data_IF_526148803542
#
_entry.id   IF_526148803542
#
_cell.length_a   1.000
_cell.length_b   1.000
_cell.length_c   1.000
_cell.angle_alpha   90.00
_cell.angle_beta   90.00
_cell.angle_gamma   90.00
#
_symmetry.space_group_name_H-M   'P 1'
#
loop_
_entity.id
_entity.type
_entity.pdbx_description
1 polymer ?
#
# COMPACT_ATOMS: atom_id res chain seq x y z
N UNK A 1 -3.71 -0.01 14.51
CA UNK A 1 -4.20 -0.23 13.00
C UNK A 1 -3.37 1.49 12.70
N UNK A 2 -2.96 0.77 11.80
CA UNK A 2 -2.29 2.10 11.05
C UNK A 2 -3.44 2.18 9.46
N UNK A 3 -4.01 3.54 9.66
CA UNK A 3 -4.58 3.89 8.24
C UNK A 3 -3.51 4.13 7.36
N UNK A 4 -3.43 3.29 6.80
CA UNK A 4 -2.89 2.84 5.25
C UNK A 4 -3.86 4.51 4.00
N UNK A 5 -3.21 5.57 4.51
CA UNK A 5 -3.38 7.06 3.55
C UNK A 5 -3.59 6.27 1.88
N UNK A 6 -4.58 4.82 1.56
CA UNK A 6 -4.55 5.49 0.47
C UNK A 6 -4.83 6.45 0.14
N UNK A 7 -4.05 7.69 -0.83
CA UNK A 7 -4.40 8.59 -2.07
C UNK A 7 -5.36 7.74 -2.84
N UNK A 8 -6.31 8.46 -3.31
CA UNK A 8 -6.26 7.82 -4.71
C UNK A 8 -5.92 8.25 -5.71
N UNK A 9 -5.45 6.98 -6.44
CA UNK A 9 -5.20 7.40 -7.98
C UNK A 9 -6.44 7.73 -8.65
N UNK A 10 -5.65 9.43 -8.97
CA UNK A 10 -6.38 10.38 -9.53
C UNK A 10 -5.73 9.99 -10.98
N UNK A 11 -6.59 8.88 -11.38
CA UNK A 11 -6.59 8.46 -13.04
C UNK A 11 -6.63 9.83 -13.39
N UNK A 12 -5.67 10.47 -14.04
CA UNK A 12 -6.37 11.51 -15.32
C UNK A 12 -6.58 10.72 -16.06
N UNK A 13 -7.95 10.87 -16.12
CA UNK A 13 -8.63 10.37 -17.51
C UNK A 13 -8.16 11.64 -18.33
N UNK A 14 -7.22 11.58 -18.43
CA UNK A 14 -6.96 12.28 -19.76
C UNK A 14 -7.62 11.12 -21.08
N UNK A 15 -8.80 11.31 -21.56
CA UNK A 15 -9.78 10.83 -22.27
C UNK A 15 -8.41 10.68 -23.45
N UNK A 16 -7.79 9.83 -24.01
CA UNK A 16 -7.69 9.62 -25.26
C UNK A 16 -8.75 9.85 -26.10
N UNK A 17 -9.07 11.05 -26.10
CA UNK A 17 -10.04 11.01 -26.95
C UNK A 17 -9.29 11.22 -29.14
N UNK A 18 -9.99 9.90 -29.25
CA UNK A 18 -10.33 9.77 -30.15
C UNK A 18 -10.10 10.66 -31.13
N UNK A 19 -9.33 11.55 -32.16
CA UNK A 19 -9.13 12.75 -32.76
C UNK A 19 -9.91 12.09 -33.81
N UNK A 20 -11.44 11.97 -33.69
CA UNK A 20 -12.58 11.68 -34.70
C UNK A 20 -12.44 13.02 -35.36
N UNK A 21 -11.77 13.26 -36.11
CA UNK A 21 -11.66 14.27 -37.27
C UNK A 21 -13.10 14.16 -38.37
N UNK A 22 -14.16 14.76 -37.88
CA UNK A 22 -15.19 15.19 -38.30
C UNK A 22 -15.41 16.93 -38.53
N UNK A 23 -15.15 16.67 -39.83
CA UNK A 23 -15.04 18.41 -40.46
C UNK A 23 -16.30 19.04 -40.22
N UNK A 24 -16.40 19.79 -39.25
CA UNK A 24 -17.60 21.24 -38.76
C UNK A 24 -17.18 22.30 -39.51
N UNK A 25 -17.76 23.12 -40.23
CA UNK A 25 -17.57 24.22 -40.87
C UNK A 25 -17.66 25.70 -39.76
N UNK A 26 -16.98 26.11 -39.96
CA UNK A 26 -16.57 27.55 -38.89
C UNK A 26 -17.38 28.58 -39.20
N UNK A 27 -17.74 29.02 -38.32
CA UNK A 27 -18.34 30.38 -38.06
C UNK A 27 -17.97 30.97 -36.37
N UNK A 28 -17.70 31.77 -36.00
CA UNK A 28 -16.97 32.03 -34.46
C UNK A 28 -16.09 33.57 -34.49
N UNK A 29 -16.79 34.48 -34.38
CA UNK A 29 -15.82 35.62 -34.01
C UNK A 29 -15.31 35.78 -32.69
N UNK A 30 -13.85 35.31 -32.26
CA UNK A 30 -13.14 34.97 -31.29
C UNK A 30 -12.18 35.65 -31.43
N UNK A 31 -11.38 35.74 -29.62
CA UNK A 31 -9.72 36.44 -29.51
C UNK A 31 -9.04 35.11 -29.89
N UNK A 32 -8.34 35.41 -31.38
CA UNK A 32 -7.07 34.64 -32.07
C UNK A 32 -5.82 35.20 -31.57
N UNK A 33 -4.85 34.64 -30.99
CA UNK A 33 -3.82 35.19 -30.59
C UNK A 33 -3.02 36.10 -31.79
N UNK A 34 -3.49 36.07 -32.67
CA UNK A 34 -2.97 36.67 -34.05
C UNK A 34 -3.67 37.36 -34.77
N UNK A 35 -5.09 37.82 -34.75
CA UNK A 35 -6.10 38.35 -35.16
C UNK A 35 -7.06 37.14 -36.21
N UNK A 36 -8.07 37.46 -36.57
CA UNK A 36 -8.84 36.57 -37.61
C UNK A 36 -8.04 35.65 -38.42
N UNK A 37 -8.01 34.05 -38.51
CA UNK A 37 -7.48 33.74 -39.22
C UNK A 37 -7.30 34.14 -40.62
N UNK A 38 -6.13 33.88 -41.63
CA UNK A 38 -5.90 34.13 -43.08
C UNK A 38 -6.32 33.22 -43.60
N UNK A 39 -6.43 33.35 -45.33
CA UNK A 39 -6.99 32.07 -45.82
C UNK A 39 -5.89 30.87 -45.70
N UNK A 40 -4.56 31.03 -44.89
CA UNK A 40 -3.41 30.53 -44.64
C UNK A 40 -3.56 29.26 -43.53
N UNK A 41 -5.02 29.50 -42.69
CA UNK A 41 -5.08 28.58 -41.49
C UNK A 41 -6.46 27.18 -42.26
N UNK A 42 -5.74 25.82 -41.43
CA UNK A 42 -6.83 24.98 -42.11
C UNK A 42 -6.99 24.43 -43.11
N UNK A 43 -5.84 24.64 -44.12
CA UNK A 43 -5.59 24.26 -45.29
C UNK A 43 -5.92 22.84 -45.45
N UNK A 44 -6.02 22.19 -46.18
CA UNK A 44 -5.64 20.83 -46.98
C UNK A 44 -5.52 20.74 -48.08
N UNK A 45 -4.53 19.91 -48.64
CA UNK A 45 -4.06 19.53 -50.31
C UNK A 45 -5.38 18.52 -50.85
N UNK A 46 -4.39 17.82 -51.99
CA UNK A 46 -5.36 17.64 -53.06
C UNK A 46 -5.69 16.07 -52.45
N UNK A 47 -4.75 15.51 -51.48
CA UNK A 47 -5.93 14.19 -50.93
C UNK A 47 -6.51 14.30 -49.63
N UNK A 48 -6.72 15.81 -49.56
CA UNK A 48 -7.70 15.97 -48.34
C UNK A 48 -6.76 15.89 -46.98
N UNK A 49 -5.23 15.93 -47.05
CA UNK A 49 -4.39 15.71 -46.10
C UNK A 49 -4.10 17.35 -45.31
N UNK A 50 -3.97 17.52 -44.40
CA UNK A 50 -3.93 18.45 -43.84
C UNK A 50 -2.74 19.15 -43.67
N UNK A 51 -2.55 20.10 -44.16
CA UNK A 51 -1.17 21.08 -44.06
C UNK A 51 -0.84 22.92 -43.41
N UNK A 52 0.42 22.82 -42.97
CA UNK A 52 0.41 24.40 -42.51
C UNK A 52 -0.02 24.11 -41.56
N UNK A 53 -0.52 25.79 -40.98
CA UNK A 53 -1.17 26.18 -39.54
C UNK A 53 -2.77 25.75 -39.41
N UNK A 54 -3.11 24.68 -38.06
CA UNK A 54 -4.56 24.50 -38.12
C UNK A 54 -5.05 24.89 -36.61
N UNK A 55 -6.28 25.17 -36.46
CA UNK A 55 -6.71 26.00 -35.19
C UNK A 55 -7.97 24.91 -34.45
N UNK A 56 -8.74 24.97 -34.07
CA UNK A 56 -9.85 24.09 -33.52
C UNK A 56 -10.34 24.89 -32.28
N UNK A 57 -11.62 25.30 -32.52
CA UNK A 57 -12.52 26.06 -31.23
C UNK A 57 -13.34 24.96 -30.61
N UNK A 58 -14.08 24.98 -29.24
CA UNK A 58 -14.91 24.76 -28.91
C UNK A 58 -16.21 24.95 -29.46
N UNK A 59 -17.46 24.59 -28.64
CA UNK A 59 -18.82 25.01 -29.49
C UNK A 59 -19.40 26.53 -28.97
N UNK A 60 -18.36 26.63 -27.94
CA UNK A 60 -18.31 27.66 -27.64
C UNK A 60 -17.59 29.07 -27.77
N UNK A 61 -16.73 28.73 -29.00
CA UNK A 61 -15.83 29.67 -30.06
C UNK A 61 -14.52 29.80 -29.19
N UNK A 62 -14.30 29.34 -27.83
CA UNK A 62 -12.93 29.33 -27.66
C UNK A 62 -11.90 28.59 -28.38
N UNK A 63 -10.54 28.49 -28.07
CA UNK A 63 -9.54 27.96 -28.98
C UNK A 63 -9.58 26.77 -28.24
N UNK A 64 -9.54 25.72 -28.83
CA UNK A 64 -9.28 24.01 -28.20
C UNK A 64 -7.73 23.98 -28.26
N UNK A 65 -7.47 24.34 -29.59
CA UNK A 65 -5.92 24.29 -29.91
C UNK A 65 -5.56 24.94 -31.44
N UNK A 66 -3.74 25.17 -31.14
CA UNK A 66 -3.58 25.31 -32.14
C UNK A 66 -2.10 24.85 -32.42
N UNK A 67 -1.90 24.27 -33.73
CA UNK A 67 -0.95 23.45 -34.16
C UNK A 67 -0.27 23.70 -35.61
N UNK A 68 0.50 22.78 -35.99
CA UNK A 68 1.06 22.82 -37.56
C UNK A 68 0.55 21.27 -37.64
N UNK A 69 0.44 20.54 -39.50
CA UNK A 69 0.74 19.57 -39.59
C UNK A 69 1.07 19.84 -41.15
N UNK A 70 1.97 18.06 -41.09
CA UNK A 70 2.59 17.85 -42.59
C UNK A 70 2.27 17.16 -42.89
N UNK A 71 1.24 16.49 -44.49
CA UNK A 71 0.44 15.24 -45.30
C UNK A 71 -0.35 14.38 -43.93
N UNK A 72 -0.74 15.66 -43.15
CA UNK A 72 -2.22 15.29 -42.18
C UNK A 72 -1.33 14.39 -41.04
N UNK A 73 0.12 13.94 -40.54
CA UNK A 73 0.39 14.33 -39.63
C UNK A 73 1.05 15.72 -38.80
N UNK A 74 0.75 15.75 -37.04
CA UNK A 74 0.98 16.73 -36.64
C UNK A 74 2.07 17.13 -36.37
N UNK A 75 2.87 18.22 -36.85
CA UNK A 75 4.29 18.39 -36.60
C UNK A 75 4.59 20.27 -35.75
N UNK A 76 5.54 20.52 -35.74
CA UNK A 76 5.82 21.35 -34.57
C UNK A 76 5.49 21.80 -33.49
N UNK A 77 4.89 23.16 -32.68
CA UNK A 77 4.70 23.17 -31.92
C UNK A 77 3.18 22.78 -31.83
N UNK A 78 2.38 22.64 -31.09
CA UNK A 78 0.79 22.35 -30.37
C UNK A 78 0.80 23.33 -28.97
N UNK A 79 -0.15 23.74 -29.25
CA UNK A 79 -0.61 24.64 -27.94
C UNK A 79 -2.41 24.03 -27.48
N UNK A 80 -2.53 23.66 -26.74
CA UNK A 80 -4.22 22.96 -26.03
C UNK A 80 -4.52 23.60 -25.38
N UNK A 81 -5.71 24.45 -25.15
CA UNK A 81 -6.36 25.03 -24.55
C UNK A 81 -7.33 24.54 -23.58
N UNK A 82 -7.72 24.73 -22.24
CA UNK A 82 -9.28 24.58 -21.86
C UNK A 82 -10.45 25.37 -22.48
N UNK A 83 -11.67 25.56 -21.90
CA UNK A 83 -12.42 25.90 -22.10
C UNK A 83 -12.72 27.43 -21.76
N UNK A 84 -11.41 27.76 -20.50
CA UNK A 84 -12.13 29.05 -19.62
C UNK A 84 -10.61 29.57 -20.78
N UNK A 85 -10.11 29.17 -22.02
CA UNK A 85 -9.26 29.53 -22.38
C UNK A 85 -7.48 29.92 -22.06
N UNK A 86 -7.34 28.65 -20.74
CA UNK A 86 -5.72 28.96 -20.46
C UNK A 86 -5.48 27.59 -20.78
N UNK A 87 -3.91 27.70 -21.05
CA UNK A 87 -3.39 26.62 -21.70
C UNK A 87 -3.25 25.40 -20.56
N UNK A 88 -3.77 24.06 -21.26
CA UNK A 88 -3.98 22.91 -20.67
C UNK A 88 -2.67 21.70 -20.89
N UNK A 89 -1.70 21.78 -22.23
CA UNK A 89 -0.70 21.43 -22.84
C UNK A 89 0.11 22.01 -23.80
N UNK A 90 1.38 21.79 -23.72
CA UNK A 90 2.03 22.03 -24.76
C UNK A 90 2.49 20.89 -25.60
N UNK A 91 2.62 20.50 -26.55
CA UNK A 91 3.21 19.22 -27.65
C UNK A 91 4.55 19.71 -28.21
N UNK A 92 5.67 19.60 -28.01
CA UNK A 92 6.34 20.07 -29.30
C UNK A 92 7.00 18.38 -29.98
N UNK A 93 5.93 18.38 -31.67
CA UNK A 93 6.93 17.17 -32.00
C UNK A 93 7.88 17.29 -32.45
N UNK A 94 8.80 16.56 -32.59
CA UNK A 94 10.15 16.37 -33.06
C UNK A 94 10.56 15.83 -34.42
N UNK A 95 11.35 16.57 -35.13
CA UNK A 95 11.22 16.32 -36.87
C UNK A 95 11.88 15.16 -37.11
N UNK A 96 11.36 14.42 -37.76
CA UNK A 96 11.92 13.40 -38.29
C UNK A 96 11.98 11.86 -37.81
N UNK A 97 10.27 12.32 -36.87
CA UNK A 97 10.40 11.41 -35.40
C UNK A 97 8.87 11.01 -35.00
N UNK A 98 8.21 10.67 -34.40
CA UNK A 98 7.49 9.90 -34.09
C UNK A 98 7.10 10.33 -32.56
N UNK A 99 8.14 11.08 -32.26
CA UNK A 99 8.22 11.29 -30.53
C UNK A 99 7.87 13.21 -30.47
N UNK A 100 7.01 13.17 -29.70
CA UNK A 100 6.83 14.67 -29.02
C UNK A 100 7.11 14.73 -27.28
N UNK A 101 7.62 16.00 -27.19
CA UNK A 101 7.80 16.50 -25.57
C UNK A 101 6.70 17.14 -25.40
N UNK A 102 5.97 16.91 -23.73
CA UNK A 102 4.86 17.56 -23.54
C UNK A 102 5.35 17.99 -22.58
N UNK A 103 4.38 19.17 -22.18
CA UNK A 103 4.50 20.02 -20.25
C UNK A 103 2.52 20.37 -20.67
N UNK A 104 2.42 19.26 -19.59
CA UNK A 104 0.82 20.11 -19.38
C UNK A 104 0.87 20.85 -17.80
N UNK A 105 -0.08 21.65 -17.86
CA UNK A 105 -0.58 22.59 -16.48
C UNK A 105 -1.63 22.75 -16.18
N UNK A 106 -1.54 22.73 -14.80
CA UNK A 106 -2.86 23.77 -13.54
C UNK A 106 -3.16 24.41 -14.19
N UNK A 107 -4.47 24.73 -13.72
CA UNK A 107 -5.46 25.90 -13.92
C UNK A 107 -4.71 27.07 -13.49
N UNK A 108 -4.07 27.23 -12.30
CA UNK A 108 -3.21 28.23 -12.06
C UNK A 108 -1.96 28.51 -12.85
N UNK A 109 -1.50 27.94 -13.88
CA UNK A 109 -0.67 27.85 -15.20
C UNK A 109 0.27 27.52 -14.68
N UNK A 110 0.68 26.84 -13.53
CA UNK A 110 2.11 25.72 -13.41
C UNK A 110 2.19 24.97 -14.13
N UNK A 111 3.36 24.47 -14.20
CA UNK A 111 3.08 23.29 -15.14
C UNK A 111 3.40 21.90 -14.08
N UNK A 112 2.66 20.69 -13.92
CA UNK A 112 2.23 20.07 -13.78
C UNK A 112 2.80 18.48 -13.88
N UNK A 113 2.75 18.43 -15.19
CA UNK A 113 4.01 17.01 -15.77
C UNK A 113 4.69 17.64 -17.07
N UNK A 114 5.52 17.15 -17.40
CA UNK A 114 6.39 16.80 -18.34
C UNK A 114 6.81 15.33 -19.01
N UNK A 115 6.89 15.18 -19.85
CA UNK A 115 7.38 14.29 -20.62
C UNK A 115 6.78 13.73 -22.41
N UNK A 116 6.70 12.44 -22.74
CA UNK A 116 7.11 12.71 -23.82
C UNK A 116 5.96 11.64 -24.58
N UNK A 117 5.77 11.93 -25.65
CA UNK A 117 4.68 11.07 -26.61
C UNK A 117 4.79 10.48 -27.58
N UNK A 118 4.74 9.55 -27.90
CA UNK A 118 4.76 8.92 -29.58
C UNK A 118 3.65 9.24 -29.97
N UNK A 119 3.89 9.62 -31.12
CA UNK A 119 2.34 9.77 -32.31
C UNK A 119 2.56 8.36 -33.32
N UNK A 120 1.11 7.69 -33.44
CA UNK A 120 1.19 7.19 -34.32
C UNK A 120 -0.59 6.43 -34.67
N UNK A 121 -0.62 5.89 -36.15
CA UNK A 121 -1.52 6.42 -36.29
C UNK A 121 -2.50 4.88 -36.15
N UNK A 122 -3.88 5.09 -35.69
CA UNK A 122 -4.19 4.05 -35.34
C UNK A 122 -6.13 4.34 -35.65
N UNK A 123 -6.17 3.25 -36.80
CA UNK A 123 -7.93 3.32 -38.01
C UNK A 123 -7.32 4.58 -38.98
N UNK A 124 -6.42 4.89 -39.25
CA UNK A 124 -5.99 6.34 -39.81
C UNK A 124 -6.10 7.63 -38.98
N UNK A 125 -6.56 7.49 -37.99
CA UNK A 125 -6.40 8.63 -37.09
C UNK A 125 -4.87 8.62 -36.32
N UNK A 126 -4.43 9.93 -36.64
CA UNK A 126 -3.10 10.38 -35.29
C UNK A 126 -3.27 10.37 -33.98
N UNK A 127 -2.77 9.46 -33.29
CA UNK A 127 -3.26 9.24 -31.42
C UNK A 127 -1.85 9.55 -31.00
N UNK A 128 -1.69 10.05 -29.55
CA UNK A 128 -0.52 10.15 -28.89
C UNK A 128 -0.55 8.80 -27.68
N UNK A 129 0.33 8.44 -27.54
CA UNK A 129 0.49 7.31 -26.50
C UNK A 129 1.67 8.08 -25.26
N UNK A 130 1.62 8.04 -24.10
CA UNK A 130 2.37 8.71 -23.47
C UNK A 130 3.94 7.18 -23.05
N UNK A 131 4.95 7.68 -23.41
CA UNK A 131 6.14 6.67 -23.44
C UNK A 131 7.30 7.16 -23.19
N UNK A 132 8.38 6.54 -22.57
CA UNK A 132 9.80 7.39 -22.08
C UNK A 132 9.54 7.93 -20.49
N UNK A 133 10.20 8.48 -20.15
CA UNK A 133 10.36 9.16 -18.85
C UNK A 133 9.31 10.44 -18.74
N UNK A 134 8.21 10.28 -17.76
CA UNK A 134 7.06 11.31 -17.34
C UNK A 134 7.68 11.60 -16.30
N UNK A 135 7.53 12.76 -15.54
CA UNK A 135 7.66 13.97 -14.02
C UNK A 135 6.30 14.43 -13.76
N UNK A 136 5.85 14.16 -12.48
CA UNK A 136 4.93 14.91 -11.73
C UNK A 136 5.51 16.18 -11.26
N UNK A 137 5.18 17.31 -11.42
CA UNK A 137 6.06 18.51 -10.39
C UNK A 137 5.03 19.02 -9.10
N UNK A 138 5.17 19.55 -8.54
CA UNK A 138 4.63 20.39 -7.51
C UNK A 138 4.29 21.86 -8.21
N UNK A 139 3.91 22.20 -7.01
CA UNK A 139 3.16 24.39 -7.51
C UNK A 139 4.32 24.82 -7.45
N UNK A 140 5.61 24.09 -7.60
CA UNK A 140 6.83 25.10 -6.87
C UNK A 140 7.77 24.60 -8.34
N UNK A 141 7.33 23.79 -8.81
CA UNK A 141 8.45 23.20 -10.04
C UNK A 141 9.15 21.87 -9.98
N UNK A 142 8.99 21.49 -8.51
CA UNK A 142 10.10 20.41 -8.15
C UNK A 142 9.71 19.22 -8.45
N UNK A 143 10.12 18.20 -8.89
CA UNK A 143 9.74 16.76 -9.50
C UNK A 143 9.16 16.28 -7.98
N UNK A 144 7.82 15.28 -8.17
CA UNK A 144 7.80 14.90 -7.03
C UNK A 144 7.37 13.45 -7.34
N UNK A 145 7.05 12.86 -8.36
CA UNK A 145 7.45 11.63 -9.14
C UNK A 145 8.26 11.89 -10.48
N UNK A 146 8.70 10.79 -10.48
CA UNK A 146 9.47 10.18 -12.03
C UNK A 146 8.50 8.72 -12.16
N UNK A 147 8.05 8.61 -13.31
CA UNK A 147 7.57 7.36 -14.23
C UNK A 147 8.44 7.15 -15.36
N UNK A 148 8.16 6.26 -15.67
CA UNK A 148 8.28 5.27 -17.07
C UNK A 148 6.63 5.20 -17.85
N UNK A 149 6.61 5.49 -18.60
CA UNK A 149 5.50 4.35 -19.61
C UNK A 149 6.22 3.99 -20.91
N UNK A 150 5.61 2.90 -21.03
CA UNK A 150 5.11 2.55 -22.41
C UNK A 150 3.75 2.24 -23.31
N UNK A 151 3.02 2.64 -24.35
CA UNK A 151 1.96 3.34 -24.70
C UNK A 151 0.96 3.32 -23.69
N UNK A 152 0.88 4.35 -23.14
CA UNK A 152 -0.24 4.42 -22.06
C UNK A 152 0.33 3.57 -20.86
N UNK A 153 0.48 2.61 -20.43
CA UNK A 153 1.20 2.12 -19.42
C UNK A 153 2.36 2.21 -18.67
N UNK A 154 1.86 2.21 -17.31
CA UNK A 154 3.60 2.18 -16.62
C UNK A 154 4.43 1.15 -16.97
N UNK A 155 5.44 1.28 -17.81
CA UNK A 155 6.28 0.40 -17.64
C UNK A 155 7.58 0.81 -17.39
N UNK A 156 8.80 0.47 -16.73
CA UNK A 156 9.74 0.25 -15.99
C UNK A 156 9.92 1.39 -14.44
N UNK A 157 10.76 2.08 -14.79
CA UNK A 157 11.38 3.07 -13.04
C UNK A 157 10.44 3.61 -12.75
N UNK A 158 9.86 3.45 -11.16
CA UNK A 158 9.09 4.40 -10.31
C UNK A 158 9.99 5.07 -9.25
N UNK A 159 10.13 6.04 -9.14
CA UNK A 159 10.34 7.19 -7.87
C UNK A 159 9.42 8.25 -7.53
N UNK A 160 8.73 8.12 -6.24
CA UNK A 160 8.21 9.21 -5.67
C UNK A 160 9.37 9.76 -4.29
N UNK A 161 9.02 11.17 -4.04
CA UNK A 161 10.06 11.97 -3.69
C UNK A 161 8.96 13.10 -2.72
N UNK A 162 9.61 12.98 -1.42
CA UNK A 162 9.26 13.48 -0.26
C UNK A 162 9.82 15.08 -0.04
N UNK A 163 8.99 16.14 0.26
CA UNK A 163 8.81 17.50 -0.16
C UNK A 163 10.34 17.94 0.13
N UNK A 164 11.20 17.37 1.19
CA UNK A 164 12.37 17.69 1.10
C UNK A 164 13.66 17.19 -0.29
N UNK A 165 12.92 16.27 -1.15
CA UNK A 165 13.49 16.23 -2.07
C UNK A 165 14.24 14.30 -1.78
N UNK A 166 14.04 13.96 -0.79
CA UNK A 166 14.19 12.70 -0.26
C UNK A 166 13.30 11.52 -1.40
N UNK A 167 14.19 10.30 -1.76
CA UNK A 167 13.15 9.14 -2.26
C UNK A 167 12.17 9.62 -1.26
N UNK A 168 10.91 8.97 -1.13
CA UNK A 168 9.79 8.65 -0.45
C UNK A 168 9.51 7.31 -1.03
N UNK A 169 9.35 6.25 -2.16
CA UNK A 169 8.93 5.11 -2.50
C UNK A 169 9.46 4.92 -3.86
N UNK A 170 10.75 3.85 -4.46
CA UNK A 170 10.82 3.24 -5.38
C UNK A 170 10.48 1.91 -5.96
N UNK A 171 10.18 1.56 -7.22
CA UNK A 171 10.26 0.34 -7.89
C UNK A 171 10.47 -0.01 -9.17
N UNK A 172 9.56 -0.85 -9.74
CA UNK A 172 9.86 -0.88 -11.03
C UNK A 172 8.14 -1.71 -11.33
N UNK A 173 7.26 -1.07 -13.10
CA UNK A 173 6.14 -1.33 -13.24
C UNK A 173 6.43 -2.04 -14.40
N UNK A 174 6.07 -3.05 -14.71
CA UNK A 174 5.78 -3.69 -16.26
C UNK A 174 4.20 -3.76 -16.64
N UNK A 175 3.97 -3.43 -17.56
CA UNK A 175 2.59 -3.27 -18.32
C UNK A 175 1.49 -2.43 -16.85
N UNK A 176 1.85 -2.16 -16.35
CA UNK A 176 0.93 -1.10 -15.41
C UNK A 176 0.81 -2.12 -13.83
N UNK A 177 1.65 -2.81 -13.74
CA UNK A 177 1.35 -3.41 -12.70
C UNK A 177 2.89 -3.35 -11.91
N UNK A 178 2.70 -2.87 -10.30
CA UNK A 178 4.25 -3.48 -9.75
C UNK A 178 4.87 -4.57 -9.69
N UNK A 179 6.27 -4.88 -10.34
CA UNK A 179 6.88 -5.59 -10.27
C UNK A 179 8.41 -5.73 -9.42
N UNK A 180 8.95 -6.70 -9.22
CA UNK A 180 10.12 -6.82 -8.51
C UNK A 180 10.09 -5.97 -7.36
N UNK A 181 11.64 -5.70 -6.84
CA UNK A 181 11.51 -5.12 -5.56
C UNK A 181 11.09 -3.49 -5.58
N UNK A 182 10.09 -3.13 -4.26
CA UNK A 182 9.90 -1.93 -4.11
C UNK A 182 10.84 -1.75 -2.50
N UNK A 183 10.74 -0.39 -2.82
CA UNK A 183 11.31 -0.19 -1.14
C UNK A 183 10.69 1.45 -0.81
N UNK A 184 10.63 1.79 0.38
CA UNK A 184 9.74 3.29 0.92
C UNK A 184 10.73 3.07 2.10
N UNK A 185 11.10 5.01 1.98
CA UNK A 185 11.76 5.41 2.64
C UNK A 185 11.21 6.65 3.84
N UNK A 186 11.76 7.02 4.88
CA UNK A 186 10.97 8.08 5.59
C UNK A 186 11.74 9.40 4.92
N UNK A 187 11.39 10.72 6.00
CA UNK A 187 11.91 11.56 5.63
C UNK A 187 13.04 12.32 5.47
N UNK A 188 13.62 11.27 6.29
CA UNK A 188 15.31 11.78 6.48
C UNK A 188 16.38 10.30 5.78
N UNK A 189 15.92 9.45 4.80
CA UNK A 189 15.93 8.62 3.65
C UNK A 189 16.06 7.64 4.19
N UNK A 190 16.11 6.83 5.81
CA UNK A 190 16.35 5.32 6.51
C UNK A 190 15.01 4.68 5.35
N UNK A 191 15.39 3.55 5.59
CA UNK A 191 14.53 2.58 4.70
C UNK A 191 13.59 2.07 5.48
N UNK A 192 11.92 2.17 5.24
CA UNK A 192 11.00 1.86 6.21
C UNK A 192 10.24 0.25 5.60
N UNK A 193 10.42 0.05 3.91
CA UNK A 193 9.80 -1.34 3.71
C UNK A 193 10.60 -1.77 2.98
N UNK A 194 10.84 -2.95 2.50
CA UNK A 194 10.96 -3.56 1.27
C UNK A 194 10.57 -4.87 1.53
N UNK A 195 9.69 -4.49 -0.14
CA UNK A 195 8.95 -5.43 -0.32
C UNK A 195 9.48 -6.41 -2.16
N UNK A 196 8.91 -7.79 -2.28
CA UNK A 196 8.88 -8.26 -3.76
C UNK A 196 7.18 -7.96 -4.13
N UNK A 197 7.31 -7.52 -5.46
CA UNK A 197 5.91 -7.85 -6.45
C UNK A 197 5.86 -8.41 -7.51
N UNK A 198 5.26 -9.19 -7.69
CA UNK A 198 4.59 -9.82 -8.83
C UNK A 198 3.40 -9.85 -9.20
N UNK A 199 2.85 -8.90 -10.45
CA UNK A 199 2.13 -8.84 -11.38
C UNK A 199 0.85 -8.03 -10.49
N UNK A 200 1.52 -7.21 -9.78
CA UNK A 200 0.91 -6.36 -9.08
C UNK A 200 0.34 -6.67 -7.85
N UNK A 201 0.49 -7.83 -7.15
CA UNK A 201 0.80 -8.17 -5.53
C UNK A 201 1.76 -8.37 -5.20
N UNK A 202 1.88 -8.42 -3.93
CA UNK A 202 3.02 -9.01 -3.01
C UNK A 202 3.23 -9.99 -2.96
N UNK A 203 4.69 -10.34 -3.57
CA UNK A 203 4.56 -12.05 -3.28
C UNK A 203 6.17 -12.48 -3.54
N UNK A 204 6.81 -13.14 -2.27
CA UNK A 204 8.12 -13.27 -1.89
C UNK A 204 8.42 -12.05 -0.28
N UNK A 205 10.24 -12.08 -0.35
CA UNK A 205 10.28 -11.46 0.86
C UNK A 205 9.95 -10.50 1.01
N UNK A 206 9.14 -10.01 2.32
CA UNK A 206 9.02 -8.70 2.77
C UNK A 206 9.67 -8.26 4.12
N UNK A 207 10.73 -7.32 4.67
CA UNK A 207 10.71 -6.20 5.55
C UNK A 207 10.33 -5.08 6.04
N UNK A 208 9.61 -4.98 7.21
CA UNK A 208 9.29 -3.03 7.71
C UNK A 208 10.05 -3.00 8.74
N UNK A 209 10.61 -1.65 8.57
CA UNK A 209 11.93 -1.30 9.33
C UNK A 209 10.98 -0.27 10.50
N UNK A 210 12.18 -0.42 11.51
CA UNK A 210 11.54 0.88 12.73
C UNK A 210 12.23 2.11 12.40
N UNK A 211 12.32 2.95 13.08
CA UNK A 211 12.62 4.22 12.59
C UNK A 211 14.10 4.64 13.22
N UNK A 212 14.47 3.57 13.95
CA UNK A 212 15.91 2.95 13.99
C UNK A 212 16.92 2.28 13.13
N UNK A 213 16.06 2.09 12.14
CA UNK A 213 16.46 1.23 10.85
C UNK A 213 17.02 -0.02 11.50
N UNK A 214 16.05 -0.95 12.33
CA UNK A 214 16.09 -2.08 12.89
C UNK A 214 15.03 -2.49 12.42
N UNK A 215 14.66 -4.20 11.72
CA UNK A 215 13.30 -4.66 11.49
C UNK A 215 12.66 -4.57 12.46
N UNK A 216 11.44 -4.28 12.24
CA UNK A 216 10.13 -4.19 13.02
C UNK A 216 9.30 -5.82 12.72
N UNK A 217 9.77 -6.02 11.31
CA UNK A 217 9.07 -7.53 10.88
C UNK A 217 9.59 -8.21 9.88
N UNK A 218 9.93 -9.00 9.46
CA UNK A 218 9.87 -10.11 8.60
C UNK A 218 9.14 -11.33 8.15
N UNK A 219 9.15 -11.28 7.16
CA UNK A 219 8.31 -12.78 6.33
C UNK A 219 8.61 -13.10 5.06
N UNK A 220 7.15 -13.35 4.35
CA UNK A 220 6.70 -13.65 3.14
C UNK A 220 5.12 -13.21 2.55
N UNK A 221 4.92 -13.00 1.45
CA UNK A 221 3.55 -13.17 0.99
C UNK A 221 3.69 -13.84 -0.42
N UNK A 222 2.67 -14.50 -0.17
CA UNK A 222 2.16 -15.46 -1.55
C UNK A 222 0.90 -14.66 -1.52
N UNK A 223 1.06 -14.12 -2.97
CA UNK A 223 -0.46 -13.87 -4.00
C UNK A 223 -1.18 -12.66 -3.20
N UNK A 224 -0.66 -11.83 -2.75
CA UNK A 224 -0.96 -10.52 -1.54
C UNK A 224 -1.37 -10.86 -0.10
N UNK A 225 -1.16 -12.25 0.20
CA UNK A 225 -1.36 -12.66 1.45
C UNK A 225 -0.64 -13.12 2.20
N UNK A 226 -0.06 -11.76 3.57
CA UNK A 226 0.84 -12.87 4.22
C UNK A 226 0.99 -14.32 4.45
N UNK A 227 2.76 -15.05 4.11
CA UNK A 227 2.14 -16.27 4.54
C UNK A 227 3.53 -17.13 4.96
N UNK A 228 3.89 -18.59 5.90
CA UNK A 228 4.56 -19.02 6.01
C UNK A 228 4.95 -18.02 7.76
N UNK A 229 6.44 -18.68 7.75
CA UNK A 229 6.31 -17.46 9.15
C UNK A 229 7.15 -16.10 9.03
N UNK A 230 6.59 -14.92 9.94
CA UNK A 230 7.00 -13.98 10.14
C UNK A 230 7.44 -13.75 11.75
N UNK A 231 8.91 -13.16 11.29
CA UNK A 231 9.81 -12.87 12.35
C UNK A 231 9.52 -11.16 13.06
N UNK A 232 8.91 -11.35 13.92
CA UNK A 232 8.78 -9.63 14.96
C UNK A 232 9.73 -9.43 15.51
N UNK A 233 10.66 -8.00 15.86
CA UNK A 233 11.65 -8.04 16.45
C UNK A 233 11.50 -6.54 17.48
N UNK A 234 11.74 -6.81 18.70
CA UNK A 234 12.02 -5.75 19.62
C UNK A 234 12.84 -4.24 19.18
N UNK A 235 12.80 -3.44 19.84
CA UNK A 235 13.50 -2.06 19.20
C UNK A 235 15.22 -2.28 19.37
N UNK A 236 15.41 -2.79 20.05
CA UNK A 236 17.10 -3.64 20.20
C UNK A 236 17.15 -4.66 18.78
N UNK A 237 16.84 -5.06 18.24
CA UNK A 237 16.88 -6.34 16.86
C UNK A 237 16.87 -7.61 17.32
N UNK A 238 16.52 -7.82 18.90
CA UNK A 238 15.98 -9.27 19.00
C UNK A 238 14.25 -9.72 18.85
N UNK A 239 14.52 -10.86 18.49
CA UNK A 239 13.42 -11.58 18.04
C UNK A 239 12.77 -11.39 19.45
N UNK A 240 11.51 -11.04 18.85
CA UNK A 240 10.11 -10.62 20.06
C UNK A 240 9.39 -12.03 19.98
N UNK A 241 8.66 -12.43 18.60
CA UNK A 241 8.09 -13.53 18.51
C UNK A 241 7.87 -13.67 16.85
N UNK A 242 7.46 -15.24 16.60
CA UNK A 242 7.43 -15.82 15.80
C UNK A 242 5.98 -15.70 15.23
N UNK A 243 5.39 -15.14 14.45
CA UNK A 243 3.96 -15.78 13.49
C UNK A 243 3.99 -16.62 12.70
N UNK A 244 2.99 -17.94 12.75
CA UNK A 244 2.99 -18.52 11.86
C UNK A 244 1.49 -17.90 10.85
N UNK A 245 1.49 -17.91 9.39
CA UNK A 245 0.52 -17.24 8.34
C UNK A 245 0.20 -18.38 7.61
N UNK A 246 -1.35 -18.73 7.73
CA UNK A 246 -2.10 -19.69 6.57
C UNK A 246 -3.00 -18.95 5.78
N UNK A 247 -3.17 -19.06 4.49
CA UNK A 247 -4.73 -18.05 3.98
C UNK A 247 -4.45 -16.71 4.62
N UNK A 248 -3.27 -16.13 4.84
CA UNK A 248 -3.18 -14.52 5.29
C UNK A 248 -3.65 -14.29 6.86
N UNK A 249 -4.16 -15.00 7.45
CA UNK A 249 -4.58 -15.62 8.99
C UNK A 249 -3.45 -16.11 10.08
N UNK A 250 -2.87 -15.42 11.25
CA UNK A 250 -2.27 -15.90 12.01
C UNK A 250 -2.84 -16.99 12.61
N UNK A 251 -2.12 -18.25 12.50
CA UNK A 251 -2.71 -19.56 13.12
C UNK A 251 -2.14 -20.07 14.31
N UNK A 252 -0.73 -19.30 14.73
CA UNK A 252 0.30 -19.64 15.68
C UNK A 252 1.33 -18.37 16.13
N UNK A 253 1.08 -17.78 17.10
CA UNK A 253 2.37 -17.12 17.61
C UNK A 253 3.10 -17.67 18.54
N UNK A 254 4.23 -17.55 18.50
CA UNK A 254 5.53 -17.79 19.26
C UNK A 254 6.49 -16.99 19.69
N UNK A 255 6.35 -16.78 20.96
CA UNK A 255 7.64 -15.74 21.93
C UNK A 255 8.54 -16.85 22.17
N UNK A 256 9.52 -15.68 21.84
CA UNK A 256 11.23 -16.40 21.65
C UNK A 256 11.69 -16.28 23.35
N UNK A 257 10.85 -15.07 24.39
CA UNK A 257 11.34 -15.32 25.41
C UNK A 257 10.03 -14.84 26.70
N UNK A 258 9.92 -15.01 27.88
CA UNK A 258 8.89 -14.41 28.78
C UNK A 258 7.58 -15.32 28.70
N UNK A 259 6.61 -14.35 29.66
CA UNK A 259 5.44 -15.19 29.44
C UNK A 259 4.56 -15.17 28.34
N UNK A 260 3.93 -15.79 28.08
CA UNK A 260 3.01 -16.01 27.15
C UNK A 260 1.04 -16.44 27.76
N UNK A 261 0.38 -16.19 27.45
CA UNK A 261 -0.89 -16.26 27.81
C UNK A 261 -1.73 -16.77 25.86
N UNK A 262 -2.07 -18.43 25.86
CA UNK A 262 -3.27 -18.29 24.57
C UNK A 262 -5.13 -17.44 25.39
N UNK A 263 -5.50 -17.02 24.49
CA UNK A 263 -7.16 -17.40 24.63
C UNK A 263 -7.79 -17.78 23.54
N UNK A 264 -9.08 -18.57 24.49
CA UNK A 264 -10.14 -19.11 23.62
C UNK A 264 -10.30 -18.41 22.52
N UNK A 265 -11.32 -18.53 21.89
CA UNK A 265 -12.15 -17.78 21.24
C UNK A 265 -13.49 -16.78 21.77
N UNK A 266 -13.59 -17.46 23.01
CA UNK A 266 -14.37 -16.76 23.96
C UNK A 266 -13.83 -15.45 24.58
N UNK A 267 -12.84 -15.42 24.47
CA UNK A 267 -11.47 -14.48 25.76
C UNK A 267 -11.06 -15.01 26.17
N UNK A 268 -11.60 -16.02 27.17
CA UNK A 268 -11.12 -16.84 28.44
C UNK A 268 -9.75 -17.11 28.47
N UNK A 269 -8.85 -17.26 29.35
CA UNK A 269 -7.53 -18.16 28.94
C UNK A 269 -7.75 -19.28 28.39
N UNK A 270 -7.05 -19.85 27.16
CA UNK A 270 -6.41 -21.22 26.79
C UNK A 270 -5.25 -21.90 27.94
N UNK A 271 -4.33 -21.07 27.87
CA UNK A 271 -3.22 -21.65 28.23
C UNK A 271 -2.49 -20.68 29.04
N UNK A 272 -1.08 -20.67 29.68
CA UNK A 272 0.03 -19.61 30.33
C UNK A 272 1.67 -20.55 30.77
N UNK A 273 2.02 -19.74 29.71
CA UNK A 273 3.37 -20.39 30.05
C UNK A 273 4.51 -19.66 29.76
N UNK A 274 6.15 -19.83 29.71
CA UNK A 274 6.85 -19.12 29.62
C UNK A 274 7.85 -19.74 28.82
N UNK A 275 8.29 -18.97 27.40
CA UNK A 275 9.18 -19.41 26.84
C UNK A 275 10.82 -18.91 27.45
N UNK A 276 11.58 -19.56 26.63
CA UNK A 276 12.71 -19.13 26.52
C UNK A 276 13.60 -19.86 25.08
N UNK A 277 14.35 -19.06 24.76
CA UNK A 277 14.84 -19.39 23.11
C UNK A 277 14.11 -20.02 21.87
N UNK A 278 12.53 -19.71 22.26
CA UNK A 278 11.46 -20.11 21.28
C UNK A 278 10.57 -21.21 21.45
N UNK A 279 11.42 -21.82 22.90
CA UNK A 279 10.71 -22.96 23.39
C UNK A 279 10.03 -22.66 24.74
N UNK A 280 9.13 -24.02 24.77
CA UNK A 280 8.32 -23.77 26.73
C UNK A 280 9.32 -23.97 27.25
N UNK A 281 9.55 -23.46 28.15
CA UNK A 281 10.35 -23.25 29.52
C UNK A 281 10.50 -23.06 30.66
N UNK A 282 9.85 -23.94 31.41
CA UNK A 282 9.50 -23.42 32.96
C UNK A 282 7.73 -23.73 33.18
N UNK A 283 7.56 -22.88 34.02
CA UNK A 283 5.88 -23.10 34.46
C UNK A 283 5.22 -23.43 33.13
N UNK A 284 3.96 -24.28 33.19
CA UNK A 284 2.99 -24.16 32.28
C UNK A 284 1.88 -24.72 32.81
N UNK A 285 0.34 -24.03 32.64
CA UNK A 285 -0.86 -24.08 33.11
C UNK A 285 -1.74 -23.67 31.89
N UNK A 286 -2.89 -24.84 31.50
CA UNK A 286 -3.86 -24.94 30.89
C UNK A 286 -5.24 -24.99 31.65
N UNK A 287 -6.52 -24.05 30.67
CA UNK A 287 -7.87 -24.23 31.24
C UNK A 287 -8.65 -24.61 30.57
N UNK A 288 -9.94 -25.36 30.77
CA UNK A 288 -11.22 -25.48 29.89
C UNK A 288 -11.77 -23.73 29.55
N UNK A 289 -12.65 -24.36 28.62
CA UNK A 289 -13.20 -22.90 27.57
C UNK A 289 -14.86 -22.61 28.51
N UNK A 290 -14.71 -23.08 30.10
CA UNK A 290 -15.31 -22.37 31.19
C UNK A 290 -15.22 -21.45 31.83
N UNK A 291 -16.52 -21.19 33.05
CA UNK A 291 -16.16 -19.84 33.67
C UNK A 291 -16.99 -18.57 33.36
N UNK A 292 -17.64 -17.92 34.06
CA UNK A 292 -18.11 -16.62 34.10
C UNK A 292 -17.10 -15.53 34.43
N UNK A 293 -17.40 -14.25 33.12
CA UNK A 293 -17.49 -13.01 33.60
C UNK A 293 -18.08 -12.38 34.65
N UNK A 294 -17.58 -11.97 35.48
CA UNK A 294 -18.32 -11.05 36.57
C UNK A 294 -17.60 -9.88 36.63
N UNK A 295 -18.88 -8.58 36.99
CA UNK A 295 -17.86 -7.76 37.20
C UNK A 295 -18.26 -7.09 38.88
N UNK A 296 -16.88 -7.05 38.99
CA UNK A 296 -16.26 -6.42 40.47
C UNK A 296 -15.88 -5.11 40.62
N UNK A 297 -15.30 -4.49 42.13
CA UNK A 297 -14.99 -3.73 42.20
C UNK A 297 -13.73 -3.70 42.08
N UNK A 298 -12.97 -2.64 41.28
CA UNK A 298 -11.18 -2.64 41.20
C UNK A 298 -10.79 -2.43 42.29
N UNK A 299 -10.19 -3.00 42.98
CA UNK A 299 -9.42 -2.58 44.48
C UNK A 299 -8.19 -1.70 43.92
N UNK A 300 -7.69 -0.77 44.59
CA UNK A 300 -6.88 -0.04 44.26
C UNK A 300 -5.35 -0.85 44.83
N UNK A 301 -4.92 -1.80 43.66
CA UNK A 301 -3.35 -2.21 44.07
C UNK A 301 -3.37 -3.54 43.82
N UNK A 302 -4.80 -4.51 43.65
CA UNK A 302 -4.35 -5.88 43.00
C UNK A 302 -3.94 -6.16 41.21
N UNK A 303 -2.83 -6.97 41.31
CA UNK A 303 -2.37 -7.94 40.34
C UNK A 303 -3.04 -8.40 39.31
N UNK A 304 -2.83 -7.94 37.93
CA UNK A 304 -2.95 -8.80 37.07
C UNK A 304 -3.93 -9.62 36.22
N UNK A 305 -4.05 -9.59 35.19
CA UNK A 305 -4.86 -10.44 34.93
C UNK A 305 -6.60 -9.99 33.92
N UNK A 306 -6.53 -9.66 32.44
CA UNK A 306 -7.38 -9.11 32.04
C UNK A 306 -7.26 -8.48 30.40
N UNK A 307 -7.76 -8.47 29.67
CA UNK A 307 -7.56 -7.47 28.71
C UNK A 307 -7.80 -6.00 28.78
N UNK A 308 -7.75 -4.85 28.46
CA UNK A 308 -7.65 -3.54 28.81
C UNK A 308 -9.36 -3.55 28.39
N UNK A 309 -10.51 -3.61 29.05
CA UNK A 309 -11.94 -3.11 28.33
C UNK A 309 -11.77 -1.23 28.30
N UNK A 310 -12.05 -0.82 27.16
CA UNK A 310 -12.57 0.42 27.29
C UNK A 310 -13.59 0.58 28.26
N UNK A 311 -13.09 1.80 29.27
CA UNK A 311 -13.73 1.94 30.57
C UNK A 311 -15.44 2.64 29.61
N UNK A 312 -16.33 2.47 30.28
CA UNK A 312 -17.78 2.95 30.70
C UNK A 312 -17.48 3.99 31.90
N UNK A 313 -17.78 5.51 31.95
CA UNK A 313 -17.52 6.22 32.61
C UNK A 313 -19.02 6.34 32.83
N UNK A 314 -19.37 5.64 33.93
CA UNK A 314 -20.34 6.42 34.91
C UNK A 314 -19.94 7.49 35.75
N UNK A 315 -21.21 8.38 35.80
CA UNK A 315 -21.35 9.89 36.40
C UNK A 315 -21.78 9.34 37.68
N UNK A 316 -21.11 9.39 38.84
CA UNK A 316 -21.36 8.42 40.10
C UNK A 316 -20.48 8.04 41.05
N UNK A 317 -20.32 8.66 41.99
CA UNK A 317 -18.94 7.86 42.71
C UNK A 317 -18.95 6.52 43.34
N UNK A 318 -19.12 5.54 42.75
CA UNK A 318 -18.81 4.06 42.73
C UNK A 318 -17.28 3.84 42.60
N UNK A 319 -16.52 2.86 42.82
CA UNK A 319 -15.90 2.68 42.39
C UNK A 319 -15.35 2.56 41.57
N UNK A 320 -14.67 1.98 40.19
CA UNK A 320 -14.28 1.93 39.01
C UNK A 320 -14.60 0.28 38.80
N UNK A 321 -15.47 -0.38 38.29
CA UNK A 321 -15.54 -1.88 38.16
C UNK A 321 -14.72 -2.44 37.27
N UNK A 322 -14.61 -3.82 37.27
CA UNK A 322 -13.41 -4.60 35.98
C UNK A 322 -13.70 -5.80 36.13
N UNK A 323 -13.74 -6.09 34.65
CA UNK A 323 -14.65 -7.93 34.47
C UNK A 323 -13.24 -8.90 35.22
N UNK A 324 -13.55 -9.35 35.91
CA UNK A 324 -12.54 -10.70 36.63
C UNK A 324 -13.58 -11.97 36.16
N UNK A 325 -12.81 -13.14 35.29
CA UNK A 325 -13.06 -14.62 35.35
C UNK A 325 -13.19 -15.23 36.74
N UNK A 326 -14.18 -16.02 37.10
CA UNK A 326 -14.73 -16.59 37.73
C UNK A 326 -14.97 -18.41 37.35
N UNK A 327 -14.62 -19.24 38.07
CA UNK A 327 -14.80 -20.45 38.43
C UNK A 327 -14.53 -20.98 36.90
N UNK A 328 -13.13 -20.94 36.35
CA UNK A 328 -12.48 -21.85 34.98
C UNK A 328 -11.73 -22.79 35.96
N UNK A 329 -11.83 -23.88 35.42
CA UNK A 329 -11.18 -24.90 36.34
C UNK A 329 -9.99 -25.20 35.16
N UNK A 330 -8.77 -25.41 35.68
CA UNK A 330 -7.65 -25.99 35.19
C UNK A 330 -8.09 -27.17 34.49
N UNK A 331 -7.46 -27.44 33.22
CA UNK A 331 -7.40 -28.75 32.33
C UNK A 331 -6.15 -29.43 32.67
N UNK A 332 -4.69 -28.58 32.63
CA UNK A 332 -4.19 -29.32 32.91
C UNK A 332 -2.57 -28.71 33.64
N UNK A 333 -1.68 -28.57 34.33
CA UNK A 333 -0.49 -27.98 35.18
C UNK A 333 0.79 -28.84 34.82
N UNK A 334 2.27 -28.28 34.82
CA UNK A 334 3.33 -29.33 34.57
C UNK A 334 4.49 -28.10 34.37
N UNK A 335 5.48 -28.41 34.27
CA UNK A 335 6.49 -27.81 33.56
C UNK A 335 7.15 -28.39 32.35
N UNK A 336 7.66 -27.52 31.32
CA UNK A 336 8.50 -27.40 30.35
C UNK A 336 10.04 -27.31 30.48
N UNK A 337 10.63 -28.39 29.81
CA UNK A 337 12.29 -28.28 29.69
C UNK A 337 12.93 -28.36 27.92
N UNK A 338 12.84 -27.03 27.14
CA UNK A 338 13.52 -26.82 26.04
C UNK A 338 12.24 -27.45 25.23
N UNK A 339 10.63 -27.18 25.63
CA UNK A 339 9.84 -27.57 24.71
C UNK A 339 9.26 -28.97 24.61
N UNK A 340 9.63 -29.69 25.82
CA UNK A 340 9.37 -31.33 26.30
C UNK A 340 8.86 -31.14 27.53
N UNK A 341 7.82 -31.68 27.76
CA UNK A 341 6.58 -31.96 29.02
C UNK A 341 8.24 -32.73 29.72
N UNK A 342 8.30 -32.17 31.15
CA UNK A 342 9.62 -32.66 32.16
C UNK A 342 8.89 -32.78 33.26
N UNK A 343 9.54 -33.00 34.58
CA UNK A 343 8.85 -33.13 36.14
C UNK A 343 7.13 -34.02 36.33
N UNK A 344 6.81 -33.36 37.29
CA UNK A 344 5.48 -33.81 37.09
C UNK A 344 4.55 -32.80 36.38
N UNK A 345 3.02 -33.65 36.05
CA UNK A 345 2.25 -33.44 35.23
C UNK A 345 0.35 -33.64 36.03
N UNK A 346 -0.18 -32.79 36.10
CA UNK A 346 -1.23 -33.12 36.77
C UNK A 346 -2.39 -32.56 35.71
N UNK A 347 -3.33 -33.33 35.74
CA UNK A 347 -4.96 -33.13 34.68
C UNK A 347 -5.99 -32.68 35.37
N UNK A 348 -6.58 -32.50 34.96
CA UNK A 348 -8.47 -32.08 35.73
C UNK A 348 -9.33 -32.12 34.99
N UNK A 349 -10.71 -32.60 35.45
CA UNK A 349 -11.58 -32.35 34.39
C UNK A 349 -12.11 -30.88 34.12
N UNK A 350 -13.61 -31.16 33.98
CA UNK A 350 -14.11 -29.77 33.75
C UNK A 350 -14.90 -28.86 34.94
N UNK A 351 -15.23 -30.23 35.99
CA UNK A 351 -15.21 -30.16 37.59
C UNK A 351 -14.25 -29.20 37.89
N UNK A 352 -12.86 -29.45 37.56
CA UNK A 352 -10.97 -29.05 38.50
C UNK A 352 -11.29 -30.26 39.27
N UNK A 353 -11.54 -31.14 39.25
CA UNK A 353 -11.71 -32.46 40.26
C UNK A 353 -9.75 -32.95 39.79
N UNK A 354 -8.98 -33.67 40.31
CA UNK A 354 -8.18 -34.52 39.41
C UNK A 354 -8.43 -35.46 38.96
N UNK A 355 -7.79 -35.86 37.96
CA UNK A 355 -8.17 -37.01 37.13
C UNK A 355 -6.58 -38.20 37.13
N UNK A 356 -5.63 -37.54 37.02
CA UNK A 356 -4.26 -37.93 36.87
C UNK A 356 -2.92 -37.57 37.06
N UNK A 357 -1.86 -38.00 37.51
CA UNK A 357 -0.84 -37.87 37.98
C UNK A 357 0.63 -38.36 36.83
N UNK A 358 0.97 -37.71 35.55
CA UNK A 358 1.98 -38.57 34.58
C UNK A 358 2.99 -37.32 35.56
N UNK A 359 4.37 -38.51 34.93
CA UNK A 359 5.89 -38.37 35.35
C UNK A 359 6.57 -38.31 34.25
N UNK A 360 7.44 -37.35 33.45
CA UNK A 360 7.86 -36.90 32.77
C UNK A 360 9.34 -36.65 32.96
N UNK A 361 10.00 -37.08 31.89
CA UNK A 361 11.66 -37.01 32.18
C UNK A 361 12.12 -36.45 30.57
N UNK A 362 12.45 -35.42 30.26
CA UNK A 362 12.82 -35.15 28.95
C UNK A 362 12.16 -35.62 27.99
N UNK A 363 10.70 -34.98 27.95
CA UNK A 363 9.45 -35.43 27.08
C UNK A 363 9.26 -37.14 26.80
N UNK A 364 10.21 -38.29 27.62
CA UNK A 364 9.30 -39.16 27.67
C UNK A 364 8.28 -39.64 29.43
N UNK A 365 7.39 -40.25 29.02
CA UNK A 365 6.56 -40.47 29.90
C UNK A 365 7.33 -41.52 30.69
N UNK A 366 7.25 -41.83 32.45
CA UNK A 366 7.75 -42.58 32.74
C UNK A 366 7.01 -43.25 33.83
N UNK A 367 5.93 -42.60 34.37
CA UNK A 367 4.78 -43.09 35.23
C UNK A 367 3.43 -42.31 35.07
N UNK A 368 2.53 -42.81 35.37
CA UNK A 368 0.87 -42.50 35.29
C UNK A 368 0.30 -43.00 37.20
N UNK A 369 -0.36 -41.64 37.81
CA UNK A 369 -1.19 -42.62 38.80
C UNK A 369 -2.50 -42.02 38.35
N UNK A 370 -3.75 -42.67 38.82
CA UNK A 370 -5.02 -42.12 38.45
C UNK A 370 -5.34 -41.67 40.13
#
# INVERSE_FOLDING_TARGET
MIRVLTFPLVAALLLALPLVLSAQPETGTNNWPDGQPGSDFNVTDSRGLKQGRWIRVYPDGQLYYSGSFTDGKPSGHFTFFRENGRVLSEVDHLEDSDMAKATLYREDGTPSHRGQYRTVQVDGAWTQHKTGPWEALDKKGRVRIKEHYEADLLDGTYQAFHPNGNVLEQGHYRAGKKSGKWASFNREGASRTEELWREGERHGEAVVMQDNGVPLSRGQYDNGLPSGEWTLYNADGKTRSILTYVEGKVTTERPQNGEFEATYPSGRPEWMGRYAHGNLDGPFTAWHDLGEWQMVPAEEGGVRGGPPTQGARSAGGDSPMRQELRNQPMKEMGEYTAGVKDGTWRYFDEQGDHIRTERWTLGKLTGTEE
#
